data_IF_995283618186
#
_entry.id   IF_995283618186
#
_cell.length_a   1.000
_cell.length_b   1.000
_cell.length_c   1.000
_cell.angle_alpha   90.00
_cell.angle_beta   90.00
_cell.angle_gamma   90.00
#
_symmetry.space_group_name_H-M   'P 1'
#
loop_
_entity.id
_entity.type
_entity.pdbx_description
1 polymer ?
#
# COMPACT_ATOMS: atom_id res chain seq x y z
N UNK A 1 -19.84 8.57 -26.31
CA UNK A 1 -18.81 8.25 -25.21
C UNK A 1 -19.80 7.51 -24.43
N UNK A 2 -19.48 6.45 -23.92
CA UNK A 2 -20.32 5.42 -23.15
C UNK A 2 -20.62 6.36 -21.51
N UNK A 3 -21.38 6.58 -20.96
CA UNK A 3 -21.69 7.19 -19.79
C UNK A 3 -21.15 6.45 -18.79
N UNK A 4 -20.51 6.93 -18.05
CA UNK A 4 -19.82 6.23 -17.00
C UNK A 4 -20.46 5.91 -15.70
N UNK A 5 -21.40 4.50 -15.73
CA UNK A 5 -22.01 4.44 -14.59
C UNK A 5 -21.43 3.90 -13.94
N UNK A 6 -20.11 3.77 -13.04
CA UNK A 6 -19.70 3.32 -12.09
C UNK A 6 -19.77 4.44 -10.86
N UNK A 7 -20.05 5.80 -11.44
CA UNK A 7 -19.96 6.92 -9.89
C UNK A 7 -22.05 6.71 -9.59
N UNK A 8 -22.87 6.19 -10.54
CA UNK A 8 -23.96 5.89 -10.23
C UNK A 8 -24.51 4.97 -9.25
N UNK A 9 -23.96 4.40 -10.03
CA UNK A 9 -23.45 2.54 -8.83
C UNK A 9 -23.02 2.53 -7.45
N UNK A 10 -21.75 3.04 -7.45
CA UNK A 10 -21.73 3.83 -6.30
C UNK A 10 -22.78 4.66 -5.45
N UNK A 11 -23.26 5.71 -6.10
CA UNK A 11 -23.94 6.26 -5.44
C UNK A 11 -25.53 5.76 -5.12
N UNK A 12 -26.16 4.99 -5.79
CA UNK A 12 -27.29 4.68 -5.74
C UNK A 12 -27.00 3.19 -4.34
N UNK A 13 -25.53 2.88 -4.55
CA UNK A 13 -24.87 1.57 -2.83
C UNK A 13 -24.75 2.45 -1.72
N UNK A 14 -24.79 3.88 -1.99
CA UNK A 14 -24.62 4.50 -0.64
C UNK A 14 -26.04 5.09 -0.20
N UNK A 15 -26.93 5.43 -1.32
CA UNK A 15 -28.60 5.84 -0.90
C UNK A 15 -29.48 4.19 -0.10
N UNK A 16 -28.98 3.31 -0.69
CA UNK A 16 -29.71 2.18 -0.56
C UNK A 16 -29.24 1.75 0.92
N UNK A 17 -27.53 1.88 1.43
CA UNK A 17 -27.32 1.97 2.65
C UNK A 17 -27.23 2.68 3.68
N UNK A 18 -28.35 3.53 3.14
CA UNK A 18 -29.25 4.91 4.57
C UNK A 18 -27.68 6.36 4.49
N UNK A 19 -26.55 5.81 3.43
CA UNK A 19 -25.55 7.03 3.23
C UNK A 19 -26.25 8.32 2.57
N UNK A 20 -27.08 8.67 1.98
CA UNK A 20 -27.22 9.84 1.19
C UNK A 20 -26.53 10.77 1.77
N UNK A 21 -26.72 11.26 3.41
CA UNK A 21 -26.26 12.33 3.64
C UNK A 21 -24.62 12.48 2.73
N UNK A 22 -23.79 11.37 2.94
CA UNK A 22 -22.22 11.31 2.78
C UNK A 22 -22.45 11.66 1.54
N UNK A 23 -23.27 11.86 0.68
CA UNK A 23 -22.79 12.48 -0.84
C UNK A 23 -22.98 13.83 -0.87
N UNK A 24 -23.25 14.97 0.72
CA UNK A 24 -23.18 15.85 0.47
C UNK A 24 -22.07 16.76 1.39
N UNK A 25 -21.89 17.98 0.60
CA UNK A 25 -20.71 19.07 1.81
C UNK A 25 -21.02 19.14 2.60
N UNK A 26 -22.28 19.44 2.93
CA UNK A 26 -23.50 20.39 3.66
C UNK A 26 -24.64 19.71 3.79
N UNK A 27 -25.23 19.85 5.43
CA UNK A 27 -26.54 19.00 5.67
C UNK A 27 -27.53 19.48 4.71
N UNK A 28 -28.37 19.02 3.68
CA UNK A 28 -29.28 19.54 3.16
C UNK A 28 -30.64 19.26 3.51
N UNK A 29 -31.17 21.46 3.70
CA UNK A 29 -32.29 21.60 3.91
C UNK A 29 -33.51 20.72 3.65
N UNK A 30 -33.61 20.32 2.26
CA UNK A 30 -34.66 18.86 1.86
C UNK A 30 -34.82 17.98 2.51
N UNK A 31 -35.70 17.67 2.50
CA UNK A 31 -35.95 16.15 2.84
C UNK A 31 -35.95 14.90 2.11
N UNK A 32 -35.15 13.44 2.75
CA UNK A 32 -34.41 12.72 1.67
C UNK A 32 -35.55 12.32 0.75
N UNK A 33 -36.65 12.28 1.03
CA UNK A 33 -37.53 11.95 -0.11
C UNK A 33 -37.98 12.93 -1.43
N UNK A 34 -37.92 14.11 -0.94
CA UNK A 34 -37.56 14.79 -2.21
C UNK A 34 -36.72 14.42 -3.03
N UNK A 35 -35.32 14.51 -2.28
CA UNK A 35 -33.98 14.31 -3.00
C UNK A 35 -34.30 13.16 -3.83
N UNK A 36 -34.50 12.27 -3.07
CA UNK A 36 -34.66 10.49 -3.87
C UNK A 36 -35.48 10.71 -5.12
N UNK A 37 -36.41 11.67 -5.38
CA UNK A 37 -37.58 11.90 -6.43
C UNK A 37 -36.97 12.78 -7.45
N UNK A 38 -35.64 13.82 -7.16
CA UNK A 38 -35.06 14.83 -7.87
C UNK A 38 -33.98 13.91 -8.74
N UNK A 39 -33.19 12.83 -7.98
CA UNK A 39 -32.38 12.34 -8.62
C UNK A 39 -32.48 11.27 -9.47
N UNK A 40 -34.25 11.01 -9.47
CA UNK A 40 -34.64 9.60 -10.05
C UNK A 40 -33.96 8.03 -9.61
N UNK A 41 -34.25 8.39 -7.85
CA UNK A 41 -33.56 7.33 -7.39
C UNK A 41 -34.77 5.94 -7.03
N UNK A 42 -34.55 4.74 -7.71
CA UNK A 42 -34.80 3.71 -7.75
C UNK A 42 -33.92 2.21 -6.69
N UNK A 43 -34.76 1.59 -5.85
CA UNK A 43 -34.34 0.69 -5.08
C UNK A 43 -34.27 -0.63 -5.92
N UNK A 44 -34.79 -0.73 -6.82
CA UNK A 44 -35.10 -1.80 -7.52
C UNK A 44 -34.32 -1.79 -8.76
N UNK A 45 -33.35 -0.80 -9.07
CA UNK A 45 -32.34 -0.58 -10.57
C UNK A 45 -31.23 -0.72 -9.64
N UNK A 46 -30.06 -1.14 -10.72
CA UNK A 46 -28.83 -0.92 -10.41
C UNK A 46 -27.79 0.17 -10.12
N UNK A 47 -28.40 1.28 -10.47
CA UNK A 47 -28.45 3.03 -10.45
C UNK A 47 -27.80 3.04 -11.55
N UNK A 48 -28.51 2.61 -12.68
CA UNK A 48 -27.84 2.95 -14.21
C UNK A 48 -28.89 4.58 -14.61
N UNK A 49 -30.41 4.40 -14.18
CA UNK A 49 -30.86 5.95 -14.14
C UNK A 49 -30.57 6.84 -13.05
N UNK A 50 -29.80 6.57 -12.06
CA UNK A 50 -29.76 7.69 -10.88
C UNK A 50 -29.07 8.98 -11.57
N UNK A 51 -29.68 10.19 -11.63
CA UNK A 51 -29.60 11.33 -12.20
C UNK A 51 -27.93 12.12 -10.94
N UNK A 52 -26.93 11.89 -11.97
CA UNK A 52 -26.11 13.02 -11.09
C UNK A 52 -25.78 14.19 -11.75
N UNK A 53 -26.69 14.95 -10.38
CA UNK A 53 -27.01 16.62 -10.68
C UNK A 53 -26.07 16.79 -9.48
N UNK A 54 -24.41 18.09 -9.20
CA UNK A 54 -23.94 18.40 -8.82
C UNK A 54 -24.52 19.83 -8.06
N UNK A 55 -25.72 20.45 -8.33
CA UNK A 55 -26.88 21.31 -7.63
C UNK A 55 -27.26 20.86 -6.56
N UNK A 56 -27.29 19.03 -6.68
CA UNK A 56 -28.08 18.31 -5.94
C UNK A 56 -26.82 17.81 -4.71
N UNK A 57 -26.37 16.69 -5.57
CA UNK A 57 -25.67 15.99 -4.92
C UNK A 57 -23.99 16.71 -4.77
N UNK A 58 -23.50 17.27 -3.70
CA UNK A 58 -22.58 18.64 -3.56
C UNK A 58 -21.20 18.02 -3.64
N UNK A 59 -20.82 16.62 -3.50
CA UNK A 59 -20.15 16.08 -3.47
C UNK A 59 -19.29 15.55 -4.92
N UNK A 60 -20.50 15.96 -5.51
CA UNK A 60 -19.92 15.85 -7.22
C UNK A 60 -18.82 17.30 -7.62
N UNK A 61 -19.14 18.03 -6.65
CA UNK A 61 -18.48 19.56 -6.92
C UNK A 61 -16.45 19.69 -6.12
N UNK A 62 -16.85 18.64 -5.19
CA UNK A 62 -15.87 18.27 -4.42
C UNK A 62 -14.67 17.11 -5.39
N UNK A 63 -15.43 16.35 -6.00
CA UNK A 63 -14.55 15.51 -6.74
C UNK A 63 -14.50 16.17 -7.99
N UNK A 64 -14.45 17.04 -8.66
CA UNK A 64 -14.05 17.84 -9.83
C UNK A 64 -12.48 18.96 -8.77
N UNK A 65 -12.75 19.16 -8.16
CA UNK A 65 -12.01 20.20 -7.47
C UNK A 65 -10.63 18.80 -6.91
N UNK A 66 -10.76 17.32 -6.71
CA UNK A 66 -9.86 17.01 -6.04
C UNK A 66 -9.39 16.17 -7.87
N UNK A 67 -10.11 16.20 -8.38
CA UNK A 67 -9.85 15.49 -9.86
C UNK A 67 -8.42 16.73 -10.42
N UNK A 68 -8.67 17.57 -10.28
CA UNK A 68 -7.93 18.12 -11.01
C UNK A 68 -6.73 18.95 -9.77
N UNK A 69 -6.68 18.50 -8.61
CA UNK A 69 -5.88 18.31 -7.33
C UNK A 69 -3.96 18.43 -8.37
N UNK A 70 -3.42 19.43 -8.00
CA UNK A 70 -1.96 18.96 -8.44
C UNK A 70 -1.13 18.06 -8.34
N UNK A 71 -1.33 17.07 -7.52
CA UNK A 71 -1.04 15.89 -7.05
C UNK A 71 -1.31 14.95 -8.28
N UNK A 72 -2.80 14.93 -7.87
CA UNK A 72 -3.16 14.11 -9.03
C UNK A 72 -2.74 14.07 -10.73
N UNK A 73 -2.21 15.77 -11.16
CA UNK A 73 -2.03 15.77 -12.26
C UNK A 73 -0.32 15.77 -12.42
N UNK A 74 0.28 16.03 -11.21
CA UNK A 74 1.75 15.49 -11.55
C UNK A 74 1.94 13.77 -11.24
N UNK A 75 0.83 12.94 -11.01
CA UNK A 75 0.71 11.78 -11.89
C UNK A 75 0.02 11.08 -12.82
N UNK A 76 0.02 12.11 -13.74
CA UNK A 76 -0.97 12.11 -14.82
C UNK A 76 -2.38 12.02 -15.26
N UNK A 77 -2.99 12.12 -14.13
CA UNK A 77 -4.30 11.94 -14.01
C UNK A 77 -4.91 10.45 -13.89
N UNK A 78 -4.16 9.42 -13.11
CA UNK A 78 -4.36 7.92 -12.76
C UNK A 78 -5.62 7.06 -12.33
N UNK A 79 -6.50 8.19 -11.30
CA UNK A 79 -7.69 7.98 -11.23
C UNK A 79 -9.07 8.60 -12.15
N UNK A 80 -10.34 8.01 -11.89
CA UNK A 80 -11.15 8.61 -12.03
C UNK A 80 -12.35 8.64 -11.20
N UNK A 81 -13.16 9.83 -11.30
CA UNK A 81 -14.06 10.11 -10.47
C UNK A 81 -14.60 9.47 -9.14
N UNK A 82 -15.05 8.10 -9.95
CA UNK A 82 -15.41 7.43 -9.08
C UNK A 82 -14.48 6.89 -7.63
N UNK A 83 -13.09 6.13 -8.41
CA UNK A 83 -12.14 5.84 -7.59
C UNK A 83 -11.69 6.76 -6.53
N UNK A 84 -11.69 8.39 -6.81
CA UNK A 84 -11.10 9.44 -5.76
C UNK A 84 -12.43 9.30 -5.13
N UNK A 85 -13.68 9.18 -5.11
CA UNK A 85 -14.92 9.24 -4.51
C UNK A 85 -15.02 8.35 -3.54
N UNK A 86 -15.25 7.15 -3.63
CA UNK A 86 -14.65 5.91 -2.99
C UNK A 86 -13.55 6.34 -2.08
N UNK A 87 -12.43 6.81 -2.13
CA UNK A 87 -11.49 7.26 -1.64
C UNK A 87 -11.96 8.15 0.23
N UNK A 88 -12.93 9.18 -1.20
CA UNK A 88 -13.66 10.40 0.04
C UNK A 88 -14.30 9.89 1.03
N UNK A 89 -15.42 8.88 0.24
CA UNK A 89 -16.35 8.65 1.48
C UNK A 89 -15.48 7.85 2.24
N UNK A 90 -14.32 6.79 1.95
CA UNK A 90 -13.48 6.05 3.19
C UNK A 90 -13.58 6.34 4.23
N UNK A 91 -12.15 7.62 3.52
CA UNK A 91 -11.59 8.79 5.06
C UNK A 91 -12.39 10.38 5.63
N UNK A 92 -13.52 10.57 4.86
CA UNK A 92 -14.09 11.60 4.74
C UNK A 92 -15.42 11.92 5.63
N UNK A 93 -16.46 10.43 5.46
CA UNK A 93 -17.45 10.41 5.58
C UNK A 93 -18.03 9.19 6.58
N UNK A 94 -19.51 9.39 7.18
CA UNK A 94 -20.00 8.71 7.92
C UNK A 94 -20.01 6.89 8.01
N UNK A 95 -19.71 6.78 6.68
CA UNK A 95 -20.22 5.57 5.73
C UNK A 95 -19.36 4.63 6.70
N UNK A 96 -18.16 5.16 6.62
CA UNK A 96 -16.93 4.30 7.15
C UNK A 96 -17.05 3.86 7.86
N UNK A 97 -17.33 3.90 8.95
CA UNK A 97 -17.72 2.79 10.46
C UNK A 97 -17.97 2.11 9.92
N UNK A 98 -19.71 2.12 9.70
CA UNK A 98 -20.37 0.63 9.16
C UNK A 98 -20.17 -0.17 8.16
N UNK A 99 -19.24 0.45 7.32
CA UNK A 99 -18.11 -0.05 6.06
C UNK A 99 -17.45 -1.15 6.71
N UNK A 100 -16.49 -0.59 7.35
CA UNK A 100 -15.73 -1.11 8.29
C UNK A 100 -16.06 -2.46 9.00
N UNK A 101 -16.86 -1.86 9.83
CA UNK A 101 -17.75 -2.94 10.76
C UNK A 101 -18.25 -3.90 9.67
N UNK A 102 -18.99 -4.03 8.65
CA UNK A 102 -19.29 -5.00 7.92
C UNK A 102 -18.38 -5.91 7.64
N UNK A 103 -17.50 -5.02 6.72
CA UNK A 103 -16.15 -5.65 6.35
C UNK A 103 -15.31 -7.04 7.05
N UNK A 104 -15.13 -6.38 8.56
CA UNK A 104 -14.44 -7.36 9.42
C UNK A 104 -15.61 -8.50 9.96
N UNK A 105 -16.47 -7.70 9.76
CA UNK A 105 -17.72 -9.22 9.76
C UNK A 105 -17.91 -9.96 8.25
N UNK A 106 -17.10 -9.64 6.87
CA UNK A 106 -16.92 -11.07 5.92
C UNK A 106 -18.31 -10.43 5.39
N UNK A 107 -19.21 -9.19 5.65
CA UNK A 107 -19.98 -8.36 4.92
C UNK A 107 -19.66 -8.09 3.64
N UNK A 108 -18.83 -8.15 3.09
CA UNK A 108 -18.03 -7.40 1.67
C UNK A 108 -19.24 -7.34 0.74
N UNK A 109 -20.79 -8.28 0.45
CA UNK A 109 -21.55 -8.30 -0.27
C UNK A 109 -22.61 -7.09 -0.19
N UNK A 110 -22.87 -6.56 1.10
CA UNK A 110 -23.40 -4.62 1.30
C UNK A 110 -22.66 -4.15 0.77
N UNK A 111 -21.35 -3.61 0.25
CA UNK A 111 -20.36 -2.52 -0.43
C UNK A 111 -19.46 -3.43 -1.59
N UNK A 112 -20.41 -3.43 -2.57
CA UNK A 112 -19.97 -4.38 -3.72
C UNK A 112 -18.91 -3.31 -4.41
N UNK A 113 -19.94 -2.41 -4.55
CA UNK A 113 -18.83 -0.67 -5.30
C UNK A 113 -18.10 0.14 -4.08
N UNK A 114 -18.21 0.61 -3.14
CA UNK A 114 -17.17 1.57 -2.16
C UNK A 114 -15.90 -0.39 -2.54
N UNK A 115 -16.14 -1.04 -1.69
CA UNK A 115 -15.37 -1.80 -1.81
C UNK A 115 -14.13 -2.14 -3.06
N UNK A 116 -14.66 -1.89 -4.18
CA UNK A 116 -14.01 -2.39 -5.53
C UNK A 116 -13.29 -1.39 -5.96
N UNK A 117 -13.82 -0.27 -5.75
CA UNK A 117 -13.27 0.79 -6.51
C UNK A 117 -12.18 1.53 -5.38
N UNK A 118 -12.62 1.56 -4.16
CA UNK A 118 -11.33 1.67 -3.06
C UNK A 118 -10.40 0.92 -2.71
N UNK A 119 -10.43 -0.21 -3.70
CA UNK A 119 -9.00 -1.02 -3.75
C UNK A 119 -8.94 -0.99 -5.17
N UNK A 120 -9.40 -0.71 -5.93
CA UNK A 120 -8.77 -0.20 -7.48
C UNK A 120 -8.09 1.03 -7.30
N UNK A 121 -8.64 1.89 -6.76
CA UNK A 121 -7.91 3.32 -6.71
C UNK A 121 -6.60 3.17 -5.88
N UNK A 122 -6.65 2.32 -4.62
CA UNK A 122 -5.40 2.30 -3.94
C UNK A 122 -4.58 1.49 -4.76
N UNK A 123 -4.87 0.20 -5.59
CA UNK A 123 -3.83 -0.48 -6.62
C UNK A 123 -3.31 0.21 -7.71
N UNK A 124 -4.01 1.63 -8.25
CA UNK A 124 -3.76 2.68 -8.97
C UNK A 124 -2.49 3.22 -8.16
N UNK A 125 -2.99 3.96 -7.58
CA UNK A 125 -1.92 4.68 -6.62
C UNK A 125 -0.74 4.10 -6.07
N UNK A 126 -0.96 2.97 -5.09
CA UNK A 126 0.44 1.93 -5.22
C UNK A 126 1.26 1.45 -6.50
N UNK A 127 1.20 1.59 -7.88
CA UNK A 127 1.94 1.60 -8.77
C UNK A 127 2.54 2.93 -9.08
N UNK A 128 2.14 4.03 -9.37
CA UNK A 128 2.28 5.73 -9.39
C UNK A 128 3.33 6.36 -8.33
N UNK A 129 2.81 5.64 -6.83
CA UNK A 129 3.79 6.40 -5.54
C UNK A 129 5.47 5.97 -5.90
N UNK A 130 5.93 6.84 -5.89
CA UNK A 130 7.69 5.83 -5.39
C UNK A 130 8.24 5.45 -3.85
N UNK A 131 7.02 4.50 -3.29
CA UNK A 131 7.46 3.92 -1.89
C UNK A 131 8.90 3.20 -1.97
N UNK A 132 9.26 3.06 -3.00
CA UNK A 132 10.57 2.47 -3.13
C UNK A 132 12.00 3.47 -2.48
N UNK A 133 11.83 4.38 -2.45
CA UNK A 133 12.50 5.81 -1.92
C UNK A 133 11.96 5.93 -0.04
N UNK A 134 10.76 5.94 0.17
CA UNK A 134 10.19 6.02 0.83
C UNK A 134 10.90 5.06 2.47
N UNK A 135 10.99 5.58 3.76
CA UNK A 135 11.47 5.01 4.94
C UNK A 135 10.79 5.40 5.91
N UNK A 136 9.37 5.49 5.44
CA UNK A 136 8.69 6.00 7.07
C UNK A 136 7.81 4.87 7.19
N UNK A 137 7.77 5.08 8.49
CA UNK A 137 7.17 4.04 9.60
C UNK A 137 5.69 4.77 9.51
N UNK A 138 4.89 3.60 10.15
CA UNK A 138 3.60 4.36 10.32
C UNK A 138 2.80 3.49 11.11
N UNK A 139 1.50 4.11 11.40
CA UNK A 139 1.03 3.90 12.60
C UNK A 139 -0.58 4.05 12.58
N UNK A 140 -1.11 3.04 13.14
CA UNK A 140 -2.74 3.16 13.35
C UNK A 140 -3.28 2.58 15.22
N UNK A 141 -4.08 3.54 15.38
CA UNK A 141 -4.67 3.72 17.09
C UNK A 141 -5.96 3.06 16.56
N UNK A 142 -6.04 1.92 17.62
CA UNK A 142 -7.08 0.93 18.14
C UNK A 142 -7.97 1.49 19.14
N UNK A 143 -8.75 2.02 19.51
CA UNK A 143 -9.30 2.04 20.77
C UNK A 143 -9.65 0.92 21.22
N UNK A 144 -9.34 0.59 22.64
CA UNK A 144 -10.07 -0.07 23.57
C UNK A 144 -9.73 -2.12 22.95
N UNK A 145 -8.84 -2.06 22.07
CA UNK A 145 -7.86 -3.01 21.69
C UNK A 145 -6.65 -3.17 22.58
N UNK A 146 -6.50 -4.60 23.28
CA UNK A 146 -5.12 -5.29 24.15
C UNK A 146 -5.49 -6.59 24.04
N UNK A 147 -4.28 -7.25 23.57
CA UNK A 147 -4.56 -8.55 23.36
C UNK A 147 -3.54 -8.69 24.81
N UNK A 148 -4.42 -10.53 25.29
CA UNK A 148 -3.88 -10.80 26.79
C UNK A 148 -2.83 -11.96 26.56
N UNK A 149 -3.19 -12.71 25.13
CA UNK A 149 -2.19 -13.68 25.15
C UNK A 149 -1.66 -13.46 23.61
N UNK A 150 -0.45 -12.81 24.00
CA UNK A 150 0.65 -12.12 22.35
C UNK A 150 0.96 -13.87 21.55
N UNK A 151 1.18 -14.65 22.02
CA UNK A 151 0.96 -16.00 21.13
C UNK A 151 0.27 -15.82 20.32
N UNK A 152 -1.19 -15.94 20.57
CA UNK A 152 -2.25 -16.12 19.59
C UNK A 152 -1.50 -14.94 18.39
N UNK A 153 -1.26 -13.78 18.32
CA UNK A 153 -0.66 -12.90 17.15
C UNK A 153 -0.68 -14.51 15.88
N UNK A 154 -1.13 -14.95 14.92
CA UNK A 154 -0.65 -15.31 13.93
C UNK A 154 -0.29 -14.67 12.71
N UNK A 155 0.29 -15.16 12.11
CA UNK A 155 0.93 -13.90 10.73
C UNK A 155 -0.59 -14.06 9.88
N UNK A 156 -1.11 -12.78 9.33
CA UNK A 156 -2.50 -11.94 8.95
C UNK A 156 -2.51 -11.96 7.37
N UNK A 157 -3.67 -11.47 7.22
CA UNK A 157 -4.42 -11.22 6.20
C UNK A 157 -4.78 -9.93 6.29
N UNK A 158 -5.13 -8.20 6.11
CA UNK A 158 -6.20 -7.41 5.78
C UNK A 158 -7.53 -7.96 5.57
N UNK A 159 -8.42 -7.56 6.57
CA UNK A 159 -9.78 -8.06 6.30
C UNK A 159 -10.24 -7.09 6.17
N UNK A 160 -10.38 -5.94 6.11
CA UNK A 160 -10.81 -4.51 5.73
C UNK A 160 -9.57 -3.80 5.40
N UNK A 161 -10.07 -2.74 4.61
CA UNK A 161 -8.73 -1.65 4.65
C UNK A 161 -8.67 -1.07 5.82
N UNK A 162 -6.92 -0.41 6.01
CA UNK A 162 -6.71 -0.07 7.49
C UNK A 162 -5.97 1.39 6.98
N UNK A 163 -6.51 2.28 7.47
CA UNK A 163 -6.39 3.62 8.13
C UNK A 163 -4.86 3.87 8.60
N UNK A 164 -3.56 4.14 8.32
CA UNK A 164 -2.77 4.52 9.10
C UNK A 164 -2.15 6.27 8.54
N UNK A 165 -1.11 6.54 9.93
CA UNK A 165 -0.28 8.00 9.48
C UNK A 165 1.43 7.57 9.86
N UNK A 166 2.01 8.35 8.97
CA UNK A 166 3.36 8.25 9.30
C UNK A 166 3.66 9.40 10.41
N UNK A 167 2.51 9.95 11.78
CA UNK A 167 2.53 10.75 12.53
C UNK A 167 2.03 9.82 14.19
N UNK A 168 2.90 9.28 14.84
CA UNK A 168 2.37 8.33 15.87
C UNK A 168 1.47 9.27 16.69
N UNK A 169 1.56 10.54 16.60
CA UNK A 169 0.62 11.80 17.71
C UNK A 169 -1.12 11.12 17.28
N UNK A 170 -0.87 11.12 16.03
CA UNK A 170 -2.33 10.65 15.15
C UNK A 170 -2.49 9.39 15.49
N UNK A 171 -1.68 8.20 14.96
CA UNK A 171 -2.72 7.01 16.26
C UNK A 171 -2.37 6.72 17.59
N UNK A 172 -2.01 7.78 18.54
CA UNK A 172 -1.95 8.53 19.92
C UNK A 172 -3.72 8.60 20.15
N UNK A 173 -3.97 9.60 19.12
CA UNK A 173 -5.11 10.14 19.46
C UNK A 173 -6.35 9.04 19.49
N UNK A 174 -5.98 8.03 18.11
CA UNK A 174 -7.29 7.17 17.94
C UNK A 174 -7.15 6.07 18.55
N UNK A 175 -6.06 5.46 19.54
CA UNK A 175 -6.02 4.45 20.80
C UNK A 175 -6.68 5.58 22.06
N UNK A 176 -7.00 6.62 21.42
CA UNK A 176 -7.75 7.03 23.09
C UNK A 176 -6.84 6.97 24.08
N UNK A 177 -7.03 6.41 25.20
CA UNK A 177 -6.64 6.63 26.80
C UNK A 177 -6.04 5.51 27.30
N UNK A 178 -6.46 4.42 26.67
CA UNK A 178 -6.13 2.70 26.54
C UNK A 178 -6.43 1.99 25.17
N UNK A 179 -5.65 1.35 24.72
CA UNK A 179 -6.19 0.66 23.41
C UNK A 179 -3.88 0.16 23.19
N UNK A 180 -4.53 0.26 21.59
CA UNK A 180 -2.95 -0.66 21.21
C UNK A 180 -2.89 0.48 19.63
N UNK A 181 -1.26 0.28 19.63
CA UNK A 181 -0.96 1.12 18.39
C UNK A 181 -0.16 -0.09 17.89
N UNK A 182 -1.17 -0.06 16.15
CA UNK A 182 -0.24 -0.77 15.14
C UNK A 182 0.46 -0.08 14.79
N UNK A 183 2.36 -0.58 14.68
CA UNK A 183 3.66 -0.01 13.98
C UNK A 183 4.18 -0.73 12.76
N UNK A 184 3.73 -0.11 11.54
CA UNK A 184 3.76 -0.56 10.22
C UNK A 184 5.42 -0.57 10.03
N UNK A 185 6.36 -1.80 10.05
CA UNK A 185 7.75 -1.62 9.31
C UNK A 185 7.49 -1.17 8.10
N UNK A 186 8.72 -0.34 7.86
CA UNK A 186 8.77 0.46 6.06
C UNK A 186 8.68 -1.00 5.08
N UNK A 187 9.18 -2.22 5.32
CA UNK A 187 8.87 -3.83 5.05
C UNK A 187 7.63 -4.04 4.21
N UNK A 188 6.62 -3.55 4.92
CA UNK A 188 4.88 -3.23 4.61
C UNK A 188 4.64 -2.51 3.65
N UNK A 189 4.75 -1.39 3.37
CA UNK A 189 4.58 -0.20 2.71
C UNK A 189 5.23 -0.73 1.78
N UNK A 190 6.64 -1.29 1.41
CA UNK A 190 7.46 -1.70 0.27
C UNK A 190 6.80 -2.72 -0.17
N UNK A 191 6.12 -3.92 0.29
CA UNK A 191 5.78 -5.24 -0.51
C UNK A 191 4.73 -4.50 -1.52
N UNK A 192 5.03 -5.74 -1.82
CA UNK A 192 4.35 -5.43 -3.65
C UNK A 192 2.60 -5.93 -3.52
N UNK A 193 2.60 -6.68 -2.72
CA UNK A 193 1.35 -7.77 -2.16
C UNK A 193 0.45 -7.37 -1.40
N UNK A 194 0.83 -6.22 -0.54
CA UNK A 194 0.51 -5.52 0.83
C UNK A 194 0.11 -4.04 -0.26
N UNK A 195 -0.54 -4.01 -0.50
CA UNK A 195 -1.19 -2.61 -1.43
C UNK A 195 -1.46 -1.60 -0.31
N UNK A 196 -1.05 -0.28 -0.73
CA UNK A 196 -0.82 0.73 -0.09
C UNK A 196 -0.62 2.02 -0.78
N UNK A 197 -1.28 3.45 0.20
CA UNK A 197 -1.50 4.45 -1.17
C UNK A 197 -1.15 5.33 0.20
N UNK A 198 -0.40 6.79 -0.34
CA UNK A 198 -0.75 8.12 -0.11
C UNK A 198 -2.81 8.91 -0.39
N UNK A 199 -3.25 9.16 0.51
CA UNK A 199 -4.88 9.42 0.42
C UNK A 199 -4.99 10.65 1.13
N UNK A 200 -3.74 11.17 1.38
CA UNK A 200 -3.73 12.84 2.61
C UNK A 200 -4.25 13.75 1.22
N UNK A 201 -3.90 13.88 0.31
CA UNK A 201 -4.33 14.78 -0.94
C UNK A 201 -5.55 15.10 -0.99
N UNK A 202 -5.83 13.98 -0.83
CA UNK A 202 -7.75 13.25 -1.08
C UNK A 202 -8.27 13.30 0.22
N UNK A 203 -7.79 13.08 0.96
CA UNK A 203 -8.99 12.98 2.71
C UNK A 203 -8.98 14.24 3.35
N UNK A 204 -9.97 14.36 3.68
CA UNK A 204 -10.14 15.80 4.33
C UNK A 204 -9.89 16.45 5.70
N UNK A 205 -8.41 15.48 6.35
CA UNK A 205 -8.12 15.74 7.45
C UNK A 205 -6.60 15.49 7.09
N UNK A 206 -6.65 16.63 6.35
CA UNK A 206 -5.06 16.97 5.72
C UNK A 206 -4.00 16.55 6.77
N UNK A 207 -3.99 16.87 8.36
CA UNK A 207 -2.90 16.80 9.11
C UNK A 207 -3.04 15.59 9.80
N UNK A 208 -3.57 14.60 9.55
CA UNK A 208 -3.23 12.97 9.58
C UNK A 208 -2.59 12.93 8.96
N UNK A 209 -1.99 13.01 7.79
CA UNK A 209 -1.34 12.22 6.99
C UNK A 209 -1.57 11.11 6.39
N UNK A 210 -2.35 10.68 5.88
CA UNK A 210 -3.36 9.32 6.08
C UNK A 210 -2.46 8.48 4.60
N UNK A 211 -2.35 7.42 5.12
CA UNK A 211 -1.92 6.35 4.14
C UNK A 211 -2.96 5.22 4.03
N UNK A 212 -3.56 4.74 3.28
CA UNK A 212 -4.07 3.79 3.08
C UNK A 212 -3.71 2.36 2.67
N UNK A 213 -3.76 1.38 3.67
CA UNK A 213 -3.79 -0.30 2.96
C UNK A 213 -4.84 -0.62 2.70
N UNK A 214 -5.04 -1.13 1.20
CA UNK A 214 -5.86 -2.02 0.86
C UNK A 214 -6.37 -3.86 2.05
N UNK A 215 -7.82 -4.04 1.67
CA UNK A 215 -8.43 -5.19 2.08
C UNK A 215 -6.83 -6.03 1.30
N UNK A 216 -6.85 -7.32 1.89
CA UNK A 216 -5.73 -8.33 0.74
C UNK A 216 -6.82 -9.22 0.47
N UNK A 217 -6.29 -9.40 -0.90
CA UNK A 217 -7.45 -9.80 -2.14
C UNK A 217 -6.74 -11.15 -2.08
N UNK A 218 -7.36 -12.35 -1.71
CA UNK A 218 -7.15 -13.93 -1.64
C UNK A 218 -7.26 -14.47 -3.23
N UNK A 219 -6.59 -14.61 -3.80
CA UNK A 219 -7.13 -14.80 -5.31
C UNK A 219 -7.10 -16.95 -5.32
N UNK A 220 -8.15 -17.66 -5.77
CA UNK A 220 -8.00 -18.95 -5.48
C UNK A 220 -7.15 -19.85 -6.33
N UNK A 221 -6.67 -19.11 -7.71
CA UNK A 221 -5.50 -19.63 -8.19
C UNK A 221 -4.15 -19.94 -7.74
N UNK A 222 -3.68 -19.21 -6.83
CA UNK A 222 -2.19 -19.65 -6.22
C UNK A 222 -2.69 -20.27 -4.58
N UNK A 223 -1.50 -20.94 -4.40
CA UNK A 223 -1.13 -22.27 -4.01
C UNK A 223 -1.63 -20.89 -2.16
N UNK A 224 -1.90 -21.67 -1.12
CA UNK A 224 -1.43 -21.03 0.40
C UNK A 224 -0.87 -20.38 0.57
N UNK A 225 0.46 -21.36 0.80
CA UNK A 225 2.09 -21.02 0.93
C UNK A 225 2.58 -19.76 0.26
N UNK A 226 2.02 -19.89 -1.53
CA UNK A 226 1.98 -18.43 -2.06
C UNK A 226 1.80 -16.99 -1.72
N UNK A 227 0.41 -17.29 -0.84
CA UNK A 227 -0.48 -16.33 -0.24
C UNK A 227 0.46 -15.62 0.93
N UNK A 228 0.30 -17.00 1.85
CA UNK A 228 1.26 -16.44 3.15
C UNK A 228 2.79 -15.83 2.93
N UNK A 229 2.92 -16.43 1.74
CA UNK A 229 4.54 -15.53 1.66
C UNK A 229 4.46 -13.66 1.17
N UNK A 230 3.38 -14.21 0.25
CA UNK A 230 3.31 -12.53 -0.34
C UNK A 230 2.73 -11.79 0.16
N UNK A 231 1.37 -12.33 0.89
CA UNK A 231 0.42 -11.34 0.77
C UNK A 231 0.35 -11.15 2.51
N UNK A 232 0.70 -11.87 3.10
CA UNK A 232 0.88 -11.69 4.95
C UNK A 232 1.77 -10.91 5.60
N UNK A 233 1.01 -10.38 6.74
CA UNK A 233 2.16 -10.12 7.71
C UNK A 233 2.05 -10.81 8.86
N UNK A 234 3.45 -10.65 9.24
CA UNK A 234 3.73 -11.27 10.50
C UNK A 234 3.51 -10.36 11.99
N UNK A 235 3.42 -10.04 13.12
CA UNK A 235 3.24 -9.10 13.89
C UNK A 235 3.93 -9.77 14.99
N UNK A 236 4.40 -9.02 15.93
CA UNK A 236 5.44 -9.20 17.31
C UNK A 236 4.91 -7.82 18.19
N UNK A 237 4.68 -7.86 19.48
CA UNK A 237 4.42 -6.99 20.59
C UNK A 237 5.96 -6.21 20.64
N UNK A 238 6.22 -5.48 20.52
CA UNK A 238 7.35 -4.23 20.42
C UNK A 238 7.34 -3.62 21.62
N UNK A 239 6.33 -2.87 22.79
CA UNK A 239 6.42 -3.01 23.94
C UNK A 239 5.39 -2.74 24.54
N UNK A 240 4.69 -2.61 25.64
CA UNK A 240 3.61 -2.58 26.40
C UNK A 240 3.72 -1.83 27.65
N UNK A 241 3.33 -0.80 28.16
CA UNK A 241 3.01 -0.38 29.18
C UNK A 241 1.57 -0.61 29.41
N UNK A 242 0.84 -0.12 30.50
CA UNK A 242 -0.31 0.27 31.29
C UNK A 242 -1.69 0.82 30.77
N UNK A 243 -1.32 1.12 29.38
CA UNK A 243 -1.90 1.76 29.04
C UNK A 243 -1.97 1.86 27.29
N UNK A 244 -1.17 1.08 27.07
CA UNK A 244 -0.99 1.47 25.65
C UNK A 244 0.11 -0.11 25.43
N UNK A 245 -0.58 -0.86 24.44
CA UNK A 245 0.82 -2.31 23.93
C UNK A 245 0.79 -1.57 22.51
N UNK A 246 2.00 -1.51 21.69
CA UNK A 246 2.51 -1.89 20.40
C UNK A 246 3.15 -2.91 19.90
N UNK A 247 2.40 -2.83 18.37
CA UNK A 247 2.74 -4.20 17.70
C UNK A 247 3.03 -3.75 16.74
N UNK A 248 4.52 -4.20 16.19
CA UNK A 248 4.48 -4.25 15.02
C UNK A 248 4.44 -5.16 14.14
N UNK A 249 3.99 -5.05 13.30
CA UNK A 249 3.37 -5.39 11.71
C UNK A 249 5.14 -5.03 11.06
N UNK A 250 5.25 -6.42 10.06
CA UNK A 250 6.23 -7.18 9.17
C UNK A 250 5.74 -7.87 7.90
N UNK A 251 6.48 -7.52 6.72
CA UNK A 251 5.70 -8.44 5.51
C UNK A 251 6.42 -9.74 5.81
N UNK A 252 5.62 -10.98 5.74
CA UNK A 252 5.86 -12.01 5.95
C UNK A 252 7.41 -12.36 5.49
N UNK A 253 7.42 -11.94 4.18
CA UNK A 253 8.65 -12.25 3.26
C UNK A 253 10.19 -11.55 3.62
N UNK A 254 9.62 -10.26 4.71
CA UNK A 254 10.93 -9.82 4.87
C UNK A 254 11.41 -10.75 6.19
N UNK A 255 10.74 -10.92 7.02
CA UNK A 255 11.00 -12.06 8.77
C UNK A 255 11.91 -13.23 7.56
N UNK A 256 11.23 -13.77 6.40
CA UNK A 256 12.03 -15.01 6.25
C UNK A 256 13.13 -14.90 5.87
N UNK A 257 13.68 -13.38 5.28
CA UNK A 257 14.29 -13.42 4.76
C UNK A 257 15.61 -12.50 5.59
N UNK A 258 15.65 -11.83 6.68
CA UNK A 258 16.61 -10.87 7.41
C UNK A 258 17.33 -11.17 7.89
N UNK A 259 17.37 -12.83 8.64
CA UNK A 259 18.54 -13.17 9.50
C UNK A 259 19.48 -13.97 8.14
N UNK A 260 19.05 -14.73 7.20
CA UNK A 260 19.96 -15.11 6.18
C UNK A 260 20.80 -13.47 5.66
N UNK A 261 20.24 -12.56 5.23
CA UNK A 261 20.41 -11.22 4.84
C UNK A 261 21.50 -10.74 5.56
N UNK A 262 21.44 -10.73 6.86
CA UNK A 262 22.33 -10.33 7.72
C UNK A 262 23.59 -11.72 8.18
N UNK A 263 23.09 -12.96 8.25
CA UNK A 263 24.44 -13.68 8.35
C UNK A 263 25.27 -13.73 7.23
N UNK A 264 24.53 -13.19 5.80
CA UNK A 264 25.38 -12.96 4.44
C UNK A 264 26.38 -11.62 4.92
N UNK A 265 25.36 -10.55 4.94
CA UNK A 265 26.13 -9.46 5.47
C UNK A 265 27.42 -9.30 6.59
N UNK A 266 27.39 -10.48 7.55
CA UNK A 266 28.29 -10.42 8.46
C UNK A 266 29.56 -10.78 8.03
N UNK A 267 29.70 -12.08 7.42
CA UNK A 267 30.52 -12.73 6.25
C UNK A 267 31.06 -11.78 5.08
N UNK A 268 30.80 -10.73 5.13
CA UNK A 268 31.04 -9.68 4.47
C UNK A 268 31.97 -8.22 4.91
N UNK A 269 31.38 -8.61 6.13
CA UNK A 269 31.86 -7.73 7.34
C UNK A 269 31.07 -6.29 7.32
N UNK A 270 29.68 -6.57 6.66
CA UNK A 270 28.97 -5.42 6.29
C UNK A 270 28.97 -4.65 5.38
N UNK A 271 29.65 -4.62 4.21
CA UNK A 271 30.32 -4.03 3.25
C UNK A 271 29.86 -4.21 1.99
N UNK A 272 28.38 -5.23 1.85
CA UNK A 272 27.35 -5.10 0.74
C UNK A 272 25.97 -4.88 1.19
N UNK A 273 25.55 -4.16 0.51
CA UNK A 273 23.89 -3.66 0.41
C UNK A 273 22.85 -4.61 0.54
N UNK A 274 21.98 -4.73 1.62
CA UNK A 274 21.37 -5.43 2.41
C UNK A 274 20.53 -6.36 1.10
N UNK A 275 20.10 -4.66 0.08
CA UNK A 275 19.14 -4.73 -0.76
C UNK A 275 19.69 -5.85 -2.15
N UNK A 276 21.56 -5.67 -2.13
CA UNK A 276 21.99 -6.36 -3.32
C UNK A 276 21.72 -7.94 -2.83
N UNK A 277 22.42 -8.18 -0.95
CA UNK A 277 21.90 -9.53 -0.84
C UNK A 277 20.66 -10.12 -0.86
N UNK A 278 19.71 -9.37 -0.49
CA UNK A 278 18.30 -9.67 -1.09
C UNK A 278 18.11 -10.58 -2.15
N UNK A 279 18.38 -9.49 -3.73
CA UNK A 279 18.05 -9.61 -4.62
C UNK A 279 19.06 -10.96 -5.55
N UNK A 280 20.64 -10.99 -4.53
CA UNK A 280 20.95 -12.24 -4.96
C UNK A 280 20.38 -13.31 -4.26
N UNK A 281 20.37 -13.61 -2.91
CA UNK A 281 19.61 -14.32 -2.15
C UNK A 281 18.19 -14.98 -3.20
N UNK A 282 17.30 -14.01 -2.98
CA UNK A 282 16.17 -14.27 -3.37
C UNK A 282 15.33 -14.76 -5.11
N UNK A 283 16.56 -13.81 -5.70
CA UNK A 283 15.94 -13.98 -7.07
C UNK A 283 16.54 -14.44 -8.24
N UNK A 284 17.76 -14.59 -7.61
CA UNK A 284 19.53 -15.41 -8.68
C UNK A 284 19.38 -16.73 -7.99
N UNK A 285 19.58 -16.62 -6.52
CA UNK A 285 19.97 -18.30 -6.35
C UNK A 285 18.79 -18.81 -5.23
N UNK A 286 17.73 -18.71 -5.44
CA UNK A 286 16.67 -19.86 -4.41
C UNK A 286 16.77 -19.97 -3.27
N UNK A 287 17.25 -19.02 -2.49
CA UNK A 287 17.53 -18.65 -1.12
C UNK A 287 18.51 -19.61 -0.75
N UNK A 288 19.28 -20.26 -1.94
CA UNK A 288 20.36 -21.45 -1.27
C UNK A 288 21.48 -20.03 -0.89
N UNK A 289 22.28 -20.05 0.14
CA UNK A 289 23.41 -19.16 0.63
C UNK A 289 24.87 -19.62 0.04
N UNK A 290 24.89 -20.24 -0.22
CA UNK A 290 25.88 -20.61 -1.32
C UNK A 290 26.27 -20.83 -2.19
N UNK A 291 25.29 -20.82 -2.97
CA UNK A 291 25.19 -20.00 -4.32
C UNK A 291 25.41 -18.54 -4.23
N UNK A 292 24.43 -18.32 -3.39
CA UNK A 292 24.55 -16.52 -3.29
C UNK A 292 25.81 -16.04 -3.14
N UNK A 293 26.65 -16.57 -1.50
CA UNK A 293 28.46 -16.34 -1.63
C UNK A 293 29.51 -16.13 -2.70
N UNK A 294 29.00 -17.13 -3.10
CA UNK A 294 29.39 -17.65 -4.67
C UNK A 294 29.32 -16.66 -5.62
N UNK A 295 27.97 -15.96 -5.77
CA UNK A 295 27.55 -15.17 -7.19
C UNK A 295 28.18 -13.78 -6.61
N UNK A 296 27.96 -13.61 -5.59
CA UNK A 296 28.63 -12.04 -4.60
C UNK A 296 30.44 -12.31 -4.77
N UNK A 297 30.53 -13.46 -4.69
CA UNK A 297 32.05 -13.12 -4.62
C UNK A 297 32.81 -12.91 -6.42
N UNK A 298 31.92 -13.08 -6.81
CA UNK A 298 32.49 -13.19 -8.51
C UNK A 298 31.44 -11.78 -8.56
N UNK A 299 30.51 -11.59 -8.25
CA UNK A 299 30.45 -9.69 -8.55
C UNK A 299 31.12 -8.75 -7.96
N UNK A 300 31.65 -9.03 -6.59
CA UNK A 300 32.53 -8.14 -6.25
C UNK A 300 34.04 -8.27 -7.17
N UNK A 301 34.60 -9.53 -7.73
CA UNK A 301 35.74 -9.44 -8.45
C UNK A 301 35.34 -9.14 -9.44
N UNK A 302 34.32 -8.87 -9.96
CA UNK A 302 34.05 -8.33 -11.40
C UNK A 302 33.71 -6.74 -11.37
N UNK A 303 33.38 -6.21 -10.27
CA UNK A 303 32.71 -4.63 -10.45
C UNK A 303 34.13 -3.96 -10.62
N UNK A 304 35.68 -4.59 -9.85
CA UNK A 304 36.74 -3.72 -9.87
C UNK A 304 37.73 -4.20 -11.36
N UNK A 305 37.29 -5.20 -12.04
CA UNK A 305 37.94 -5.58 -13.18
C UNK A 305 37.27 -4.25 -14.31
N UNK A 306 37.88 -4.39 -15.38
CA UNK A 306 37.77 -3.42 -16.73
C UNK A 306 37.31 -2.55 -16.59
N UNK A 307 37.16 -0.95 -15.67
CA UNK A 307 36.55 -0.18 -14.69
C UNK A 307 34.94 -0.69 -14.94
N UNK A 308 34.48 -1.39 -14.79
CA UNK A 308 33.14 -1.94 -14.63
C UNK A 308 32.00 -0.79 -13.68
N UNK A 309 32.93 -0.23 -12.49
CA UNK A 309 31.88 0.65 -11.71
C UNK A 309 31.91 1.92 -12.46
N UNK A 310 32.83 2.50 -13.10
CA UNK A 310 33.14 3.53 -13.69
C UNK A 310 31.72 3.89 -15.12
N UNK A 311 32.42 2.88 -16.00
CA UNK A 311 31.08 2.68 -16.96
C UNK A 311 30.04 2.50 -16.44
N UNK A 312 29.48 1.72 -14.97
CA UNK A 312 28.12 2.17 -14.65
C UNK A 312 27.85 3.39 -13.88
N UNK A 313 28.71 4.15 -13.45
CA UNK A 313 28.64 5.84 -13.20
C UNK A 313 27.96 6.28 -14.40
N UNK A 314 28.47 6.22 -15.43
CA UNK A 314 28.14 6.81 -16.73
C UNK A 314 27.01 7.23 -17.40
N UNK A 315 25.67 5.81 -16.76
CA UNK A 315 24.73 5.63 -17.48
C UNK A 315 24.05 5.39 -16.12
N UNK A 316 24.19 6.27 -15.12
CA UNK A 316 23.71 6.27 -13.93
C UNK A 316 21.98 6.81 -13.96
N UNK A 317 21.77 8.00 -14.76
CA UNK A 317 21.21 8.94 -14.69
C UNK A 317 19.81 8.25 -15.60
N UNK A 318 20.14 6.86 -16.63
CA UNK A 318 19.42 5.64 -17.54
C UNK A 318 18.92 5.09 -16.34
N UNK A 319 18.97 4.45 -15.21
CA UNK A 319 18.79 3.97 -14.07
C UNK A 319 17.43 4.67 -12.76
N UNK A 320 18.38 6.09 -12.89
CA UNK A 320 17.12 7.13 -12.16
C UNK A 320 15.75 7.37 -12.74
N UNK A 321 16.11 7.51 -14.32
CA UNK A 321 14.54 8.11 -15.28
C UNK A 321 13.80 6.56 -14.63
N UNK A 322 14.56 5.34 -14.65
CA UNK A 322 13.37 4.16 -14.66
C UNK A 322 13.07 3.86 -13.45
N UNK A 323 13.17 4.53 -12.10
CA UNK A 323 13.20 4.74 -10.90
C UNK A 323 13.95 3.70 -10.39
N UNK A 324 15.10 3.38 -10.66
CA UNK A 324 16.20 2.57 -9.68
C UNK A 324 16.97 2.97 -9.45
N UNK A 325 16.68 3.23 -7.99
CA UNK A 325 17.53 4.29 -6.73
C UNK A 325 18.44 4.03 -6.09
N UNK A 326 18.74 2.35 -6.00
CA UNK A 326 19.47 1.54 -5.29
C UNK A 326 20.70 1.33 -6.17
N UNK A 327 22.12 2.76 -6.19
CA UNK A 327 22.80 2.19 -7.30
C UNK A 327 23.75 0.76 -6.69
N UNK A 328 24.02 -0.24 -5.65
CA UNK A 328 24.64 -1.00 -5.54
C UNK A 328 23.83 -2.63 -6.35
N UNK A 329 22.37 -2.30 -6.34
CA UNK A 329 21.23 -3.13 -6.85
C UNK A 329 20.94 -3.06 -8.39
N UNK A 330 21.49 -1.65 -8.43
CA UNK A 330 21.73 -1.57 -10.44
C UNK A 330 23.01 -1.81 -11.05
N UNK A 331 24.12 -1.80 -10.43
CA UNK A 331 25.35 -2.54 -10.74
C UNK A 331 25.42 -3.69 -10.44
N UNK A 332 24.71 -4.37 -9.87
CA UNK A 332 24.42 -5.87 -9.68
C UNK A 332 23.68 -6.46 -10.88
N UNK A 333 22.58 -5.49 -11.68
CA UNK A 333 21.88 -5.87 -12.44
C UNK A 333 22.86 -6.16 -13.49
N UNK A 334 23.56 -4.93 -14.12
CA UNK A 334 24.86 -4.86 -14.88
C UNK A 334 25.82 -6.28 -15.15
N UNK A 335 26.19 -6.47 -14.34
CA UNK A 335 26.80 -8.08 -13.88
C UNK A 335 25.59 -9.06 -14.32
N UNK A 336 24.64 -9.12 -13.66
CA UNK A 336 23.74 -10.27 -13.83
C UNK A 336 22.91 -10.72 -15.53
N UNK A 337 23.14 -8.95 -16.22
CA UNK A 337 22.72 -9.03 -17.49
C UNK A 337 23.90 -9.62 -18.65
N UNK A 338 25.20 -9.51 -18.44
CA UNK A 338 26.29 -9.96 -19.03
C UNK A 338 26.52 -11.51 -18.78
N UNK A 339 25.37 -12.60 -17.32
CA UNK A 339 25.26 -14.03 -17.24
C UNK A 339 24.18 -14.48 -17.92
N UNK A 340 23.39 -13.76 -17.93
CA UNK A 340 21.90 -14.16 -18.05
C UNK A 340 21.54 -13.17 -19.29
N UNK A 341 21.35 -13.91 -20.41
CA UNK A 341 21.01 -12.92 -21.82
C UNK A 341 19.79 -12.97 -21.95
N UNK A 342 18.51 -12.70 -21.28
CA UNK A 342 17.30 -12.56 -22.00
C UNK A 342 16.66 -11.13 -22.11
N UNK A 343 17.53 -10.36 -20.68
CA UNK A 343 16.89 -9.22 -19.86
C UNK A 343 18.20 -8.03 -20.01
N UNK A 344 17.79 -7.17 -20.17
CA UNK A 344 19.23 -5.70 -19.70
C UNK A 344 19.03 -5.52 -18.97
N UNK A 345 20.39 -4.79 -18.31
CA UNK A 345 20.28 -4.13 -17.05
C UNK A 345 19.17 -3.49 -16.05
N UNK A 346 18.85 -2.78 -17.02
CA UNK A 346 17.68 -1.34 -16.65
C UNK A 346 16.24 -2.53 -16.61
N UNK A 347 15.96 -2.67 -17.12
CA UNK A 347 15.11 -3.76 -17.27
C UNK A 347 15.24 -5.22 -16.08
N UNK A 348 16.07 -5.69 -15.50
CA UNK A 348 16.56 -6.27 -14.12
C UNK A 348 16.38 -5.73 -12.89
N UNK A 349 16.61 -4.21 -13.24
CA UNK A 349 16.68 -3.64 -12.35
C UNK A 349 15.30 -2.46 -12.32
N UNK A 350 14.70 -2.66 -12.99
CA UNK A 350 13.42 -1.99 -12.93
C UNK A 350 12.72 -3.18 -12.06
N UNK A 351 12.66 -4.41 -12.63
CA UNK A 351 12.09 -5.63 -12.34
C UNK A 351 12.05 -5.95 -10.61
N UNK A 352 13.94 -5.74 -10.14
CA UNK A 352 13.88 -5.81 -9.13
C UNK A 352 13.64 -4.44 -7.65
N UNK A 353 13.40 -3.52 -8.69
CA UNK A 353 12.92 -2.18 -7.98
C UNK A 353 11.36 -2.39 -7.84
N UNK A 354 10.37 -2.38 -8.55
CA UNK A 354 9.24 -2.57 -8.69
C UNK A 354 8.51 -3.77 -8.43
N UNK A 355 9.06 -4.83 -8.86
CA UNK A 355 8.40 -6.23 -8.82
C UNK A 355 8.88 -6.22 -6.97
N UNK A 356 10.20 -6.74 -6.78
CA UNK A 356 10.87 -7.09 -5.59
C UNK A 356 10.88 -5.66 -4.41
N UNK A 357 11.11 -4.63 -4.87
CA UNK A 357 10.92 -3.63 -3.77
C UNK A 357 11.32 -3.12 -2.39
N UNK A 358 12.64 -3.64 -2.30
CA UNK A 358 13.59 -3.70 -1.66
C UNK A 358 13.35 -4.00 0.07
N UNK A 359 13.13 -4.39 0.77
CA UNK A 359 12.84 -4.70 1.65
C UNK A 359 13.11 -4.06 3.03
N UNK A 360 14.66 -3.54 2.99
CA UNK A 360 15.28 -3.36 3.49
C UNK A 360 16.03 -1.89 3.21
N UNK A 361 15.81 -1.33 4.24
CA UNK A 361 16.24 0.66 4.85
C UNK A 361 17.37 0.47 5.48
N UNK A 362 17.98 1.61 5.69
CA UNK A 362 19.12 2.19 6.35
C UNK A 362 19.38 1.38 7.81
N UNK A 363 17.87 2.05 8.37
CA UNK A 363 17.94 1.30 9.99
C UNK A 363 18.09 -0.05 10.51
N UNK A 364 18.08 -1.05 9.01
CA UNK A 364 18.15 -2.19 9.71
C UNK A 364 19.19 -2.81 9.49
N UNK A 365 20.42 -2.10 9.82
CA UNK A 365 22.03 -1.73 9.47
C UNK A 365 22.28 -1.93 10.93
N UNK A 366 21.63 -1.68 11.85
CA UNK A 366 21.43 -1.12 13.70
C UNK A 366 21.42 -2.47 14.34
N UNK A 367 20.54 -3.48 13.63
CA UNK A 367 20.17 -4.71 14.65
C UNK A 367 21.36 -5.86 14.20
#
# INVERSE_FOLDING_TARGET
MTRNNHLQKLFHEMIKNDYLCDLFTTRPLTSHKKIKEQINYNKKNEGDELILNDKILTILNELKILYHDDIHKQMGYPLQLHQICAILLYCGKSCNATFSYDQIQFRHHNWPYLDWHLGEAINILHKHERREESETELYCGLKNVRLENIKEIKSGFFISHVSTSDDIEVAQVYRSHQGCILHFHTSMSRALQIKNCDVSWISPFKHEREILFARSYICHSKDEKIHKEQYAWNAKVEGEDKYTQTILLTWAKYDQCIQRTMQISAMWNHSIDFNLIYVALTYACKENINETLGLLFKFEQWKFRNNNEQKYKKRMNEFLEGRCCNHDVNLFCVFLSKICKPRTAIENAKINTIHNRFPFVAKDKKH
#
